data_IF_355260575563
#
_entry.id   IF_355260575563
#
_cell.length_a   1.000
_cell.length_b   1.000
_cell.length_c   1.000
_cell.angle_alpha   90.00
_cell.angle_beta   90.00
_cell.angle_gamma   90.00
#
_symmetry.space_group_name_H-M   'P 1'
#
loop_
_entity.id
_entity.type
_entity.pdbx_description
1 polymer ?
#
# COMPACT_ATOMS: atom_id res chain seq x y z
N UNK A 1 -0.55 21.03 -11.59
CA UNK A 1 0.46 21.99 -12.23
C UNK A 1 1.55 22.11 -11.62
N UNK A 2 1.55 22.46 -10.09
CA UNK A 2 2.96 22.79 -8.93
C UNK A 2 3.48 21.57 -9.09
N UNK A 3 2.95 20.58 -8.80
CA UNK A 3 3.38 19.54 -8.28
C UNK A 3 4.21 18.77 -9.34
N UNK A 4 3.99 18.77 -10.98
CA UNK A 4 4.39 18.63 -12.17
C UNK A 4 5.62 19.15 -12.46
N UNK A 5 5.31 20.58 -12.34
CA UNK A 5 6.50 21.24 -13.04
C UNK A 5 7.29 21.86 -11.80
N UNK A 6 7.28 22.67 -10.95
CA UNK A 6 7.83 23.40 -9.71
C UNK A 6 8.58 22.17 -8.93
N UNK A 7 8.02 21.06 -8.81
CA UNK A 7 8.59 20.05 -8.26
C UNK A 7 9.09 18.76 -8.21
N UNK A 8 8.68 18.19 -9.51
CA UNK A 8 8.86 17.04 -10.00
C UNK A 8 10.14 17.00 -11.83
N UNK A 9 9.07 17.86 -12.29
CA UNK A 9 10.10 18.79 -13.78
C UNK A 9 11.52 19.12 -13.36
N UNK A 10 11.37 19.89 -12.53
CA UNK A 10 12.51 20.81 -11.92
C UNK A 10 13.38 20.03 -11.12
N UNK A 11 13.09 18.37 -10.72
CA UNK A 11 14.01 17.70 -9.98
C UNK A 11 14.27 18.52 -8.48
N UNK A 12 13.48 19.21 -8.07
CA UNK A 12 13.38 20.14 -6.23
C UNK A 12 13.73 18.66 -5.46
N UNK A 13 14.73 19.58 -4.30
CA UNK A 13 14.26 18.77 -2.90
C UNK A 13 13.47 18.95 -2.43
N UNK A 14 12.37 18.75 -2.63
CA UNK A 14 10.81 18.68 -2.25
C UNK A 14 10.16 17.48 -1.75
N UNK A 15 9.84 17.50 -0.36
CA UNK A 15 9.04 16.45 0.06
C UNK A 15 7.42 16.92 0.15
N UNK A 16 6.59 16.27 -0.36
CA UNK A 16 5.52 16.61 -0.70
C UNK A 16 4.72 15.46 0.66
N UNK A 17 3.65 16.20 1.43
CA UNK A 17 3.05 15.01 3.14
C UNK A 17 1.75 15.61 2.63
N UNK A 18 0.88 14.44 1.51
CA UNK A 18 -0.42 14.72 2.02
C UNK A 18 -1.16 13.84 3.11
N UNK A 19 -1.77 14.58 3.86
CA UNK A 19 -2.19 14.02 4.95
C UNK A 19 -3.51 13.44 4.62
N UNK A 20 -4.15 12.77 5.46
CA UNK A 20 -5.81 12.23 5.23
C UNK A 20 -5.85 11.25 3.97
N UNK A 21 -5.26 10.87 3.32
CA UNK A 21 -5.36 9.75 2.03
C UNK A 21 -6.08 9.17 2.32
N UNK A 22 -6.67 8.34 0.95
CA UNK A 22 -7.72 7.29 1.32
C UNK A 22 -9.50 8.08 1.61
N UNK A 23 -9.81 7.10 2.73
CA UNK A 23 -10.97 7.48 3.41
C UNK A 23 -10.58 7.72 4.49
N UNK A 24 -9.41 8.74 5.30
CA UNK A 24 -9.94 8.91 6.51
C UNK A 24 -10.30 10.36 6.98
N UNK A 25 -11.05 10.86 6.24
CA UNK A 25 -12.24 12.01 6.37
C UNK A 25 -13.36 11.21 6.16
N UNK A 26 -13.58 9.91 6.29
CA UNK A 26 -15.02 9.22 5.99
C UNK A 26 -16.14 9.70 6.23
N UNK A 27 -16.18 10.25 7.44
CA UNK A 27 -17.98 10.79 7.60
C UNK A 27 -18.05 12.20 6.74
N UNK A 28 -16.90 13.07 6.24
CA UNK A 28 -17.14 14.26 4.94
C UNK A 28 -17.20 13.52 3.67
N UNK A 29 -17.57 11.83 3.95
CA UNK A 29 -17.41 11.54 2.23
C UNK A 29 -16.76 11.93 0.83
N UNK A 30 -16.96 11.91 -0.14
CA UNK A 30 -16.38 11.81 -1.43
C UNK A 30 -15.39 13.48 -1.63
N UNK A 31 -15.97 14.28 -1.25
CA UNK A 31 -15.12 15.46 -1.37
C UNK A 31 -14.60 15.88 -0.27
N UNK A 32 -13.85 14.97 0.12
CA UNK A 32 -12.58 15.03 1.41
C UNK A 32 -11.75 13.27 1.27
N UNK A 33 -12.45 12.45 0.68
CA UNK A 33 -11.92 11.05 0.53
C UNK A 33 -10.33 11.74 -0.93
N UNK A 34 -9.14 10.98 -0.61
CA UNK A 34 -8.36 10.99 -1.48
C UNK A 34 -7.79 9.68 -1.88
N UNK A 35 -9.07 8.94 -2.58
CA UNK A 35 -8.88 7.59 -3.35
C UNK A 35 -8.20 7.60 -4.83
N UNK A 36 -7.53 8.60 -5.18
CA UNK A 36 -6.85 8.77 -6.74
C UNK A 36 -5.22 9.14 -6.12
N UNK A 37 -4.96 9.62 -5.04
CA UNK A 37 -3.69 10.46 -4.85
C UNK A 37 -2.40 9.67 -5.59
N UNK A 38 -2.08 8.54 -5.27
CA UNK A 38 -1.22 7.38 -5.64
C UNK A 38 -1.02 7.46 -7.14
N UNK A 39 -2.03 7.43 -8.22
CA UNK A 39 -2.51 7.27 -9.41
C UNK A 39 -1.90 8.92 -10.14
N UNK A 40 -2.47 9.92 -9.41
CA UNK A 40 -2.25 11.70 -9.68
C UNK A 40 -0.36 11.59 -9.69
N UNK A 41 0.17 11.24 -8.81
CA UNK A 41 1.72 11.52 -8.34
C UNK A 41 2.34 10.52 -8.73
N UNK A 42 1.94 9.49 -9.22
CA UNK A 42 3.00 8.08 -9.78
C UNK A 42 2.72 8.52 -11.53
N UNK A 43 1.65 9.42 -11.69
CA UNK A 43 2.02 9.57 -13.39
C UNK A 43 3.17 10.89 -13.41
N UNK A 44 3.29 11.36 -12.21
CA UNK A 44 4.16 12.52 -12.47
C UNK A 44 5.63 12.01 -12.64
N UNK A 45 6.46 12.16 -13.81
CA UNK A 45 7.92 11.81 -13.95
C UNK A 45 8.91 12.16 -12.90
N UNK A 46 9.67 11.37 -12.65
CA UNK A 46 10.88 11.42 -11.47
C UNK A 46 9.86 11.85 -10.00
N UNK A 47 8.76 12.01 -9.74
CA UNK A 47 8.16 12.01 -8.34
C UNK A 47 8.02 10.52 -7.81
N UNK A 48 8.63 10.46 -6.91
CA UNK A 48 8.57 9.25 -5.62
C UNK A 48 7.05 9.00 -5.28
N UNK A 49 6.77 8.66 -4.78
CA UNK A 49 5.68 8.00 -3.82
C UNK A 49 5.22 6.93 -3.00
N UNK A 50 5.24 7.16 -1.97
CA UNK A 50 5.77 6.52 -0.37
C UNK A 50 4.31 6.68 0.15
N UNK A 51 3.56 5.33 0.91
CA UNK A 51 2.97 5.22 2.29
C UNK A 51 3.16 4.50 2.93
N UNK A 52 3.94 4.75 3.94
CA UNK A 52 4.65 4.08 5.29
C UNK A 52 3.04 3.47 5.80
N UNK A 53 3.24 2.30 6.60
CA UNK A 53 2.36 1.49 7.42
C UNK A 53 2.34 2.79 8.94
N UNK A 54 3.43 2.47 9.55
CA UNK A 54 3.24 3.00 10.66
C UNK A 54 4.50 4.14 11.20
N UNK A 55 4.28 4.55 12.17
CA UNK A 55 5.81 5.47 12.84
C UNK A 55 6.92 5.50 12.85
N UNK A 56 7.30 4.14 12.60
CA UNK A 56 8.60 3.90 12.84
C UNK A 56 9.06 3.87 11.42
N UNK A 57 8.40 3.00 10.90
CA UNK A 57 8.22 3.41 8.96
C UNK A 57 8.37 4.74 8.75
N UNK A 58 7.40 5.86 8.77
CA UNK A 58 7.62 6.66 8.53
C UNK A 58 8.08 7.83 9.05
N UNK A 59 9.28 7.94 10.48
CA UNK A 59 10.27 8.16 11.22
C UNK A 59 11.46 7.68 9.65
N UNK A 60 11.83 6.59 9.72
CA UNK A 60 12.85 5.80 8.82
C UNK A 60 12.81 6.70 7.22
N UNK A 61 11.71 6.46 6.79
CA UNK A 61 11.54 7.28 5.27
C UNK A 61 11.78 8.80 5.09
N UNK A 62 11.21 9.14 6.03
CA UNK A 62 11.65 10.83 6.73
C UNK A 62 13.24 11.19 6.80
N UNK A 63 14.01 10.13 7.51
CA UNK A 63 15.46 10.47 7.99
C UNK A 63 16.10 10.31 6.36
N UNK A 64 15.38 8.94 5.86
CA UNK A 64 16.25 8.53 4.10
C UNK A 64 16.02 9.55 3.08
N UNK A 65 14.78 10.22 3.03
CA UNK A 65 13.99 11.23 2.00
C UNK A 65 15.27 12.40 2.38
N UNK A 66 15.51 12.60 3.53
CA UNK A 66 16.80 13.85 4.20
C UNK A 66 17.62 14.21 3.20
N UNK A 67 18.23 12.57 2.85
CA UNK A 67 19.55 12.58 2.49
C UNK A 67 19.57 12.45 1.00
N UNK A 68 18.41 11.57 0.56
CA UNK A 68 18.34 10.91 -0.90
C UNK A 68 17.93 12.38 -1.81
N UNK A 69 17.28 13.75 -1.73
CA UNK A 69 17.33 15.42 -2.37
C UNK A 69 16.64 14.57 -3.60
N UNK A 70 15.73 13.77 -3.89
CA UNK A 70 15.04 13.73 -4.89
C UNK A 70 13.65 13.82 -4.60
N UNK A 71 12.67 14.67 -5.71
CA UNK A 71 11.31 15.21 -5.77
C UNK A 71 10.44 13.57 -4.83
N UNK A 72 9.81 14.10 -4.21
CA UNK A 72 8.68 13.03 -2.98
C UNK A 72 7.26 13.27 -2.45
N UNK A 73 6.37 12.49 -2.58
CA UNK A 73 5.63 12.63 -2.13
C UNK A 73 4.80 11.58 -0.85
N UNK A 74 4.94 11.78 0.33
CA UNK A 74 4.57 10.79 1.52
C UNK A 74 2.94 11.04 1.63
N UNK A 75 2.47 9.87 1.56
CA UNK A 75 0.69 9.77 2.19
C UNK A 75 0.73 9.26 2.69
N UNK A 76 -0.01 10.09 4.70
CA UNK A 76 -0.07 9.46 5.44
C UNK A 76 -1.14 9.41 6.04
N UNK A 77 -1.70 8.88 6.98
CA UNK A 77 -2.99 8.80 7.83
C UNK A 77 -3.61 9.88 8.59
N UNK A 78 -4.53 9.50 8.52
CA UNK A 78 -4.56 11.05 10.00
C UNK A 78 -5.22 10.20 10.99
N UNK A 79 -5.80 8.99 11.43
CA UNK A 79 -6.05 8.46 12.13
C UNK A 79 -4.46 7.34 12.93
N UNK A 80 -4.38 7.16 14.10
CA UNK A 80 -3.62 6.30 14.60
C UNK A 80 -3.85 5.25 13.66
N UNK A 81 -2.51 4.40 13.40
CA UNK A 81 -2.15 3.09 12.61
C UNK A 81 -1.81 2.22 14.16
N UNK A 82 -1.05 0.87 14.36
CA UNK A 82 -1.06 -0.07 14.80
C UNK A 82 0.18 -0.03 14.26
N UNK A 83 1.22 0.19 15.32
CA UNK A 83 2.50 0.09 15.58
C UNK A 83 3.27 -1.59 14.72
N UNK A 84 3.59 -1.91 13.58
CA UNK A 84 4.06 -3.19 12.81
C UNK A 84 5.41 -3.19 13.27
N UNK A 85 6.40 -2.23 13.44
CA UNK A 85 7.68 -1.92 13.73
C UNK A 85 8.37 -1.40 14.48
N UNK A 86 9.55 -1.42 15.76
CA UNK A 86 10.18 -0.55 16.84
C UNK A 86 11.05 -0.02 16.07
N UNK A 87 11.77 0.55 16.86
CA UNK A 87 13.04 1.30 17.05
C UNK A 87 13.89 1.01 15.90
N UNK A 88 13.97 -0.70 16.37
CA UNK A 88 14.98 -1.33 15.47
C UNK A 88 14.59 -2.02 14.58
N UNK A 89 13.78 -1.48 13.29
CA UNK A 89 13.35 -1.76 12.47
C UNK A 89 14.90 -1.49 11.11
N UNK A 90 14.84 -2.63 10.56
CA UNK A 90 15.98 -2.76 8.95
C UNK A 90 14.68 -1.93 8.04
N UNK A 91 15.80 -0.34 7.81
CA UNK A 91 14.87 -0.17 6.72
C UNK A 91 15.83 0.15 5.65
N UNK A 92 15.83 0.07 4.31
CA UNK A 92 16.14 0.37 3.38
C UNK A 92 15.58 1.25 1.91
N UNK A 93 15.63 2.16 1.37
CA UNK A 93 14.96 2.98 1.07
C UNK A 93 14.51 2.64 -0.69
N UNK A 94 13.21 2.45 -1.04
CA UNK A 94 12.75 1.88 -2.18
C UNK A 94 12.81 0.38 -2.21
N UNK A 95 12.74 -0.28 -1.11
CA UNK A 95 12.81 -1.59 -0.62
C UNK A 95 11.52 -2.04 0.37
N UNK A 96 10.68 -2.83 -0.21
CA UNK A 96 9.74 -3.50 0.45
C UNK A 96 10.22 -3.94 1.82
N UNK A 97 9.50 -3.91 2.81
CA UNK A 97 9.57 -5.00 3.92
C UNK A 97 8.74 -5.79 3.73
N UNK A 98 9.47 -7.48 3.96
CA UNK A 98 9.30 -8.43 4.20
C UNK A 98 8.59 -8.91 5.45
N UNK A 99 7.17 -8.99 5.83
CA UNK A 99 6.50 -9.50 7.52
C UNK A 99 6.45 -10.82 7.12
N UNK A 100 5.93 -11.74 6.12
CA UNK A 100 6.13 -13.01 6.29
C UNK A 100 6.35 -13.79 4.66
N UNK A 101 6.82 -15.07 5.09
CA UNK A 101 6.72 -15.53 3.47
C UNK A 101 5.86 -16.88 3.19
N UNK A 102 4.78 -16.92 2.43
CA UNK A 102 3.88 -17.96 2.21
C UNK A 102 4.55 -18.89 0.94
N UNK A 103 3.40 -20.06 0.99
CA UNK A 103 3.56 -20.76 -0.36
C UNK A 103 2.39 -20.96 -0.98
N UNK A 104 1.52 -20.58 -0.15
CA UNK A 104 -0.16 -20.67 -1.12
C UNK A 104 -1.00 -19.15 -1.28
N UNK A 105 -0.38 -18.21 -0.55
CA UNK A 105 -0.47 -16.86 -0.67
C UNK A 105 0.18 -15.53 -0.33
N UNK A 106 0.40 -14.70 -1.40
CA UNK A 106 1.02 -13.27 -0.91
C UNK A 106 -0.10 -12.03 -0.99
N UNK A 107 0.10 -12.09 0.23
CA UNK A 107 -0.69 -10.57 0.66
C UNK A 107 0.53 -9.79 0.31
N UNK A 108 -0.44 -7.76 -0.50
CA UNK A 108 1.23 -7.06 -0.75
C UNK A 108 0.00 -6.02 -0.22
N UNK A 109 0.15 -5.20 0.80
CA UNK A 109 -0.02 -4.34 1.47
C UNK A 109 0.73 -3.27 1.39
N UNK A 110 -0.16 -1.85 1.57
CA UNK A 110 0.69 -0.82 2.26
C UNK A 110 0.30 0.42 2.92
N UNK A 111 0.80 1.19 3.50
CA UNK A 111 0.11 2.56 4.77
C UNK A 111 -1.03 1.29 6.02
N UNK A 112 -1.75 2.25 5.82
CA UNK A 112 -3.01 1.51 6.76
C UNK A 112 -3.89 0.33 6.45
N UNK A 113 -3.30 -0.15 5.48
CA UNK A 113 -3.61 -1.38 5.43
C UNK A 113 -2.75 -2.74 5.63
N UNK A 114 -1.54 -3.03 5.70
CA UNK A 114 -0.64 -3.48 6.56
C UNK A 114 -1.36 -4.02 7.96
N UNK A 115 -1.51 -3.13 8.91
CA UNK A 115 -1.78 -4.02 9.89
C UNK A 115 -2.80 -5.16 9.66
N UNK A 116 -3.88 -4.43 9.02
CA UNK A 116 -5.32 -5.62 8.60
C UNK A 116 -4.81 -6.63 7.89
N UNK A 117 -3.79 -6.68 7.12
CA UNK A 117 -2.89 -7.45 6.02
C UNK A 117 -2.51 -8.55 7.00
N UNK A 118 -1.82 -7.83 7.90
CA UNK A 118 -0.77 -8.78 9.23
C UNK A 118 -1.73 -9.71 9.65
N UNK A 119 -2.87 -9.64 10.37
CA UNK A 119 -3.97 -9.88 11.21
C UNK A 119 -4.90 -11.19 10.70
N UNK A 120 -4.84 -10.73 8.86
CA UNK A 120 -5.40 -11.80 8.18
C UNK A 120 -4.34 -12.86 7.76
N UNK A 121 -2.84 -12.49 7.49
CA UNK A 121 -2.10 -13.19 7.33
C UNK A 121 -1.95 -14.32 8.37
N UNK A 122 -1.65 -13.80 9.83
CA UNK A 122 -2.08 -14.74 11.04
C UNK A 122 -3.41 -15.60 11.18
N UNK A 123 -4.14 -15.14 10.57
CA UNK A 123 -5.33 -15.91 10.94
C UNK A 123 -5.57 -16.92 9.82
N UNK A 124 -4.93 -16.92 8.72
CA UNK A 124 -5.25 -17.67 7.96
C UNK A 124 -4.18 -18.53 7.60
N UNK A 125 -2.97 -18.17 8.22
CA UNK A 125 -1.86 -19.43 8.71
C UNK A 125 -2.36 -20.36 9.87
N UNK A 126 -3.17 -19.30 10.84
CA UNK A 126 -4.02 -20.77 11.93
C UNK A 126 -4.90 -21.49 11.28
N UNK A 127 -5.37 -21.65 9.96
CA UNK A 127 -6.77 -22.05 9.57
C UNK A 127 -5.59 -23.41 8.55
N UNK A 128 -4.18 -23.11 8.42
CA UNK A 128 -3.52 -24.03 7.52
C UNK A 128 -3.21 -23.65 6.09
N UNK A 129 -3.65 -22.35 5.97
CA UNK A 129 -3.38 -21.57 4.79
C UNK A 129 -1.70 -20.94 4.66
N UNK A 130 -1.01 -21.50 3.92
CA UNK A 130 0.21 -20.52 4.02
C UNK A 130 0.69 -19.57 3.59
N UNK A 131 0.31 -18.23 4.36
CA UNK A 131 0.26 -17.07 3.69
C UNK A 131 1.68 -16.27 4.40
N UNK A 132 2.11 -15.08 3.13
CA UNK A 132 3.07 -14.44 3.30
C UNK A 132 2.38 -13.02 3.20
N UNK A 133 3.42 -11.95 3.55
CA UNK A 133 3.04 -10.59 3.48
C UNK A 133 4.21 -10.03 3.20
N UNK A 134 4.32 -9.03 2.48
CA UNK A 134 4.97 -7.49 2.09
C UNK A 134 4.41 -6.06 2.31
N UNK A 135 4.52 -5.28 3.06
CA UNK A 135 4.55 -4.44 3.14
C UNK A 135 5.51 -3.50 2.10
N UNK A 136 4.63 -3.31 1.13
CA UNK A 136 4.79 -2.38 -0.37
C UNK A 136 4.79 -0.46 0.00
N UNK A 137 5.39 -0.38 1.30
CA UNK A 137 5.51 1.32 1.41
C UNK A 137 5.73 2.42 0.41
N UNK A 138 6.84 1.56 -0.81
CA UNK A 138 7.46 2.35 -2.29
C UNK A 138 6.15 2.27 -3.24
N UNK A 139 5.15 2.84 -3.51
CA UNK A 139 4.60 2.21 -4.70
C UNK A 139 5.25 3.04 -5.74
N UNK A 140 5.89 4.08 -6.08
CA UNK A 140 7.26 4.76 -6.83
C UNK A 140 8.28 5.29 -6.21
N UNK A 141 9.56 4.66 -6.66
CA UNK A 141 9.88 3.37 -7.49
C UNK A 141 9.10 1.81 -6.95
N UNK A 142 8.91 1.07 -7.43
CA UNK A 142 8.41 -0.23 -7.09
C UNK A 142 9.17 -1.36 -6.83
N UNK A 143 9.29 -2.37 -6.00
CA UNK A 143 9.89 -3.38 -5.58
C UNK A 143 9.94 -3.88 -6.19
N UNK A 144 9.81 -4.17 -8.01
CA UNK A 144 9.59 -5.39 -8.70
C UNK A 144 10.27 -6.63 -8.22
N UNK A 145 11.70 -6.56 -7.31
CA UNK A 145 12.58 -8.09 -7.01
C UNK A 145 11.92 -9.10 -6.17
N UNK A 146 11.77 -7.86 -4.59
CA UNK A 146 10.75 -8.29 -3.83
C UNK A 146 9.66 -9.06 -3.84
N UNK A 147 8.95 -8.43 -4.75
CA UNK A 147 7.48 -9.12 -5.00
C UNK A 147 7.70 -10.31 -6.19
N UNK A 148 8.87 -10.52 -6.89
CA UNK A 148 8.99 -11.66 -7.97
C UNK A 148 9.59 -12.52 -6.93
N UNK A 149 10.69 -12.22 -6.08
CA UNK A 149 10.95 -13.33 -5.61
C UNK A 149 10.21 -13.95 -4.98
N UNK A 150 9.12 -13.72 -3.80
CA UNK A 150 8.10 -14.34 -3.02
C UNK A 150 7.11 -14.62 -3.97
N UNK A 151 6.04 -13.88 -4.97
CA UNK A 151 5.87 -14.49 -5.68
C UNK A 151 5.91 -15.67 -6.69
N UNK A 152 6.79 -16.18 -6.69
CA UNK A 152 7.13 -17.34 -7.65
C UNK A 152 6.54 -18.59 -6.98
N UNK A 153 6.57 -18.83 -5.59
CA UNK A 153 6.34 -20.14 -5.21
C UNK A 153 5.06 -20.28 -4.94
N UNK A 154 4.04 -19.01 -4.86
CA UNK A 154 2.42 -18.54 -4.24
C UNK A 154 1.29 -18.70 -5.44
N UNK A 155 0.48 -19.31 -4.97
CA UNK A 155 -0.59 -19.77 -6.24
C UNK A 155 -1.46 -18.51 -6.41
N UNK A 156 -1.43 -17.75 -5.34
CA UNK A 156 -2.32 -16.48 -5.63
C UNK A 156 -1.52 -15.53 -4.77
N UNK A 157 -1.54 -13.93 -5.23
CA UNK A 157 -1.57 -12.74 -5.14
C UNK A 157 -2.42 -11.78 -4.64
N UNK A 158 -2.40 -11.23 -3.92
CA UNK A 158 -3.71 -10.50 -3.29
C UNK A 158 -3.08 -8.66 -2.59
N UNK A 159 -3.53 -8.24 -3.34
CA UNK A 159 -3.00 -6.69 -3.34
C UNK A 159 -3.90 -6.27 -2.53
N UNK A 160 -3.57 -5.33 -1.14
CA UNK A 160 -4.68 -4.77 -0.50
C UNK A 160 -4.43 -3.13 -0.13
N UNK A 161 -5.18 -2.36 -0.54
CA UNK A 161 -4.78 -0.77 -0.68
C UNK A 161 -6.13 -0.11 -0.15
N UNK A 162 -6.32 1.19 0.05
CA UNK A 162 -7.10 1.98 0.24
C UNK A 162 -6.78 3.28 -0.67
N UNK A 163 -7.32 2.72 -1.96
CA UNK A 163 -7.38 3.79 -2.98
C UNK A 163 -7.98 2.96 -4.28
N UNK A 164 -8.69 4.01 -4.74
CA UNK A 164 -9.16 3.55 -6.04
C UNK A 164 -8.58 2.67 -7.24
N UNK A 165 -9.31 1.72 -8.20
CA UNK A 165 -8.67 0.43 -9.00
C UNK A 165 -7.47 1.15 -9.63
N UNK A 166 -7.48 2.10 -10.20
CA UNK A 166 -6.59 2.59 -11.10
C UNK A 166 -5.54 3.37 -10.81
N UNK A 167 -3.85 2.46 -11.29
CA UNK A 167 -2.82 3.39 -10.50
C UNK A 167 -2.29 3.48 -9.09
N UNK A 168 -2.93 2.85 -8.22
CA UNK A 168 -2.74 2.19 -7.17
C UNK A 168 -1.64 1.62 -7.05
N UNK A 169 -1.62 0.16 -5.55
CA UNK A 169 -0.51 -0.33 -5.75
C UNK A 169 -1.19 -1.75 -6.55
N UNK A 170 -2.11 -2.05 -6.72
CA UNK A 170 -3.22 -2.78 -7.29
C UNK A 170 -2.58 -2.94 -8.75
N UNK A 171 -2.83 -1.43 -9.07
CA UNK A 171 -2.15 -1.72 -10.72
C UNK A 171 -0.43 -1.97 -10.92
N UNK A 172 0.06 -1.25 -9.70
CA UNK A 172 1.64 -1.59 -9.49
C UNK A 172 2.01 -3.02 -9.89
N UNK A 173 1.54 -3.73 -8.74
CA UNK A 173 1.46 -5.28 -8.55
C UNK A 173 1.14 -6.07 -9.94
N UNK A 174 0.03 -5.20 -10.80
CA UNK A 174 -0.28 -6.64 -11.96
C UNK A 174 0.53 -6.15 -12.95
N UNK A 175 0.70 -4.95 -13.24
CA UNK A 175 2.22 -4.45 -14.07
C UNK A 175 3.29 -5.36 -13.79
N UNK A 176 3.95 -5.19 -12.37
CA UNK A 176 5.31 -6.24 -12.48
C UNK A 176 5.23 -7.50 -12.43
N UNK A 177 4.33 -8.35 -11.61
CA UNK A 177 3.72 -9.18 -12.33
C UNK A 177 3.65 -10.00 -13.59
N UNK A 178 2.78 -9.23 -14.43
CA UNK A 178 2.39 -9.63 -16.16
C UNK A 178 3.92 -9.84 -16.45
N UNK A 179 4.44 -9.34 -16.49
CA UNK A 179 6.07 -8.63 -16.74
C UNK A 179 6.84 -9.47 -16.11
N UNK A 180 7.17 -9.89 -15.09
CA UNK A 180 7.64 -10.58 -15.09
C UNK A 180 7.91 -11.97 -14.02
N UNK A 181 6.66 -12.38 -13.68
CA UNK A 181 6.26 -13.78 -12.40
C UNK A 181 4.61 -13.44 -12.81
N UNK A 182 4.11 -14.01 -14.43
CA UNK A 182 2.37 -14.13 -14.32
C UNK A 182 2.16 -15.37 -13.50
N UNK A 183 0.81 -14.12 -12.27
CA UNK A 183 0.29 -15.00 -10.98
C UNK A 183 -0.98 -14.60 -11.22
N UNK A 184 -1.78 -15.42 -10.96
CA UNK A 184 -3.41 -15.36 -10.45
C UNK A 184 -3.26 -13.89 -9.20
N UNK A 185 -3.96 -12.87 -9.41
CA UNK A 185 -3.54 -11.23 -8.73
C UNK A 185 -4.96 -11.09 -8.35
N UNK A 186 -5.92 -10.75 -6.92
CA UNK A 186 -7.04 -10.32 -7.06
C UNK A 186 -7.21 -8.91 -6.24
N UNK A 187 -7.48 -7.73 -6.43
CA UNK A 187 -6.97 -6.77 -6.36
C UNK A 187 -8.26 -6.18 -5.23
N UNK A 188 -7.77 -6.09 -3.86
CA UNK A 188 -8.60 -5.83 -2.92
C UNK A 188 -8.38 -3.97 -2.92
N UNK A 189 -9.17 -3.03 -3.35
CA UNK A 189 -9.43 -1.84 -3.17
C UNK A 189 -10.63 -1.38 -2.98
N UNK A 190 -10.56 0.49 -2.41
CA UNK A 190 -12.24 0.55 -2.84
C UNK A 190 -12.88 0.75 -3.90
N UNK A 191 -13.62 0.68 -4.34
CA UNK A 191 -14.60 0.74 -6.16
C UNK A 191 -14.57 1.96 -6.25
N UNK A 192 -14.69 2.32 -7.44
CA UNK A 192 -14.74 3.08 -8.97
C UNK A 192 -16.05 3.65 -8.47
N UNK A 193 -16.76 4.07 -7.54
CA UNK A 193 -17.94 4.80 -7.20
C UNK A 193 -17.96 6.03 -5.98
N UNK A 194 -19.24 6.19 -5.80
CA UNK A 194 -19.31 7.25 -4.79
C UNK A 194 -19.13 6.74 -3.31
N UNK A 195 -18.44 6.12 -2.97
CA UNK A 195 -18.34 5.82 -1.44
C UNK A 195 -19.30 5.89 -0.45
N UNK A 196 -19.66 5.72 0.22
CA UNK A 196 -20.72 5.65 1.06
C UNK A 196 -20.15 6.34 2.67
N UNK A 197 -19.94 7.61 3.08
CA UNK A 197 -19.83 7.89 4.36
C UNK A 197 -19.75 7.10 5.69
N UNK A 198 -19.19 7.06 6.37
CA UNK A 198 -19.14 6.32 7.76
C UNK A 198 -17.58 6.54 8.01
N UNK A 199 -17.62 6.29 9.37
CA UNK A 199 -16.58 5.69 10.28
C UNK A 199 -15.19 5.22 9.51
N UNK A 200 -14.50 5.29 9.44
CA UNK A 200 -12.80 4.25 8.93
C UNK A 200 -12.95 2.93 8.94
N UNK A 201 -12.95 2.87 10.33
CA UNK A 201 -13.11 1.45 10.33
C UNK A 201 -14.40 0.10 10.13
N UNK A 202 -15.97 1.35 9.80
CA UNK A 202 -16.95 1.05 9.47
C UNK A 202 -16.87 0.48 8.03
N UNK A 203 -16.25 1.88 7.31
CA UNK A 203 -15.65 1.92 5.62
C UNK A 203 -14.85 0.54 5.39
N UNK A 204 -13.87 0.45 6.52
CA UNK A 204 -13.22 -0.77 5.62
C UNK A 204 -13.35 -2.06 6.05
N UNK A 205 -14.42 -1.89 6.89
CA UNK A 205 -15.58 -3.60 6.64
C UNK A 205 -16.40 -3.81 6.14
N UNK A 206 -16.83 -2.47 5.83
CA UNK A 206 -18.15 -2.39 4.63
C UNK A 206 -17.14 -2.93 2.97
N UNK A 207 -16.09 -2.14 3.35
CA UNK A 207 -15.54 -2.50 1.35
C UNK A 207 -14.85 -3.70 1.55
N UNK A 208 -14.74 -4.46 2.86
CA UNK A 208 -14.06 -5.43 3.24
C UNK A 208 -12.31 -5.49 2.65
N UNK A 209 -11.53 -3.79 3.33
CA UNK A 209 -10.66 -3.91 3.58
C UNK A 209 -10.12 -4.43 5.27
N UNK A 210 -11.26 -4.83 5.93
CA UNK A 210 -10.44 -5.17 7.16
C UNK A 210 -10.03 -6.66 7.20
N UNK A 211 -9.34 -7.40 8.46
CA UNK A 211 -8.80 -8.21 8.56
C UNK A 211 -9.81 -9.77 7.89
N UNK A 212 -10.66 -9.54 8.47
CA UNK A 212 -12.05 -10.91 8.20
C UNK A 212 -12.69 -10.63 6.65
N UNK A 213 -12.74 -9.09 5.95
CA UNK A 213 -12.67 -9.16 4.51
C UNK A 213 -11.46 -9.57 3.78
N UNK A 214 -10.26 -9.44 4.01
CA UNK A 214 -9.12 -10.13 3.63
C UNK A 214 -8.89 -11.46 3.15
N UNK A 215 -9.57 -12.30 4.80
CA UNK A 215 -9.01 -13.66 4.90
C UNK A 215 -10.52 -14.19 4.18
N UNK A 216 -11.87 -13.92 4.19
CA UNK A 216 -12.82 -14.18 2.92
C UNK A 216 -12.38 -13.86 1.51
N UNK A 217 -11.83 -12.95 0.94
CA UNK A 217 -10.94 -12.58 0.06
C UNK A 217 -10.42 -13.82 -0.68
N UNK A 218 -9.36 -14.28 0.16
CA UNK A 218 -8.61 -15.44 0.40
C UNK A 218 -9.31 -16.64 0.05
N UNK A 219 -10.11 -17.26 1.16
CA UNK A 219 -10.73 -17.87 0.73
C UNK A 219 -11.43 -18.65 -0.16
N UNK A 220 -12.32 -17.59 -0.50
CA UNK A 220 -13.59 -17.23 -2.14
C UNK A 220 -12.30 -17.25 -3.32
N UNK A 221 -11.08 -17.06 -3.00
CA UNK A 221 -10.18 -17.03 -4.15
C UNK A 221 -9.05 -18.17 -4.52
N UNK A 222 -8.81 -19.02 -3.40
CA UNK A 222 -8.47 -20.26 -3.27
C UNK A 222 -9.38 -21.73 -3.87
#
# INVERSE_FOLDING_TARGET
>A
EQCKVDVAYSNTNVTLIGISGGVSYGALGMTHHSCQDFAAMSALTGMRVYNPSDRFQTAKLVEALLEDKNPAYIRVSRSATQDIYDENMEFTLDKANVLGKGKDVLLVACGEMVPYAKEAMETLNAKGVSTGLIDMYCIKPFDVNTLVELAKDVKLVVSIEEHAPQGGLGSAVAQALSSNCPKRLVEKNLPDEHLIPGENTEMFAYYGLDAKGIVKTVEESL
#
